data_IF_764643507445
#
_entry.id   IF_764643507445
#
_cell.length_a   1.000
_cell.length_b   1.000
_cell.length_c   1.000
_cell.angle_alpha   90.00
_cell.angle_beta   90.00
_cell.angle_gamma   90.00
#
_symmetry.space_group_name_H-M   'P 1'
#
loop_
_entity.id
_entity.type
_entity.pdbx_description
1 polymer ?
#
# COMPACT_ATOMS: atom_id res chain seq x y z
N UNK A 1 17.37 -22.57 1.23
CA UNK A 1 15.67 -22.50 2.05
C UNK A 1 15.34 -21.36 1.22
N UNK A 2 14.04 -21.58 1.08
CA UNK A 2 13.09 -20.61 0.70
C UNK A 2 12.73 -19.45 2.01
N UNK A 3 12.92 -18.37 1.51
CA UNK A 3 13.10 -16.69 2.69
C UNK A 3 11.65 -16.29 2.00
N UNK A 4 11.61 -15.96 0.82
CA UNK A 4 10.75 -14.50 0.39
C UNK A 4 9.41 -15.75 -0.24
N UNK A 5 8.16 -15.34 -0.27
CA UNK A 5 7.05 -15.81 -0.96
C UNK A 5 6.41 -14.57 -1.56
N UNK A 6 6.01 -14.94 -2.97
CA UNK A 6 5.61 -14.63 -4.26
C UNK A 6 4.27 -14.96 -4.22
N UNK A 7 3.01 -14.74 -4.05
CA UNK A 7 1.87 -14.96 -5.25
C UNK A 7 1.75 -14.62 -6.31
N UNK A 8 1.47 -15.21 -7.22
CA UNK A 8 0.93 -15.23 -8.96
C UNK A 8 -0.58 -16.05 -9.05
N UNK A 9 -1.02 -15.14 -10.02
CA UNK A 9 -2.65 -15.29 -10.11
C UNK A 9 -2.76 -14.48 -11.01
N UNK A 10 -4.23 -15.04 -12.09
CA UNK A 10 -4.62 -13.40 -12.65
C UNK A 10 -5.68 -12.63 -11.89
N UNK A 11 -5.71 -11.03 -12.52
CA UNK A 11 -6.32 -9.90 -12.09
C UNK A 11 -7.42 -10.09 -11.35
N UNK A 12 -7.70 -10.01 -10.44
CA UNK A 12 -9.33 -9.99 -9.33
C UNK A 12 -9.03 -11.27 -8.81
N UNK A 13 -8.08 -11.95 -8.47
CA UNK A 13 -8.46 -13.68 -7.88
C UNK A 13 -7.93 -13.04 -6.38
N UNK A 14 -7.93 -11.88 -5.82
CA UNK A 14 -7.56 -11.82 -4.34
C UNK A 14 -6.56 -11.42 -3.62
N UNK A 15 -5.63 -11.81 -4.42
CA UNK A 15 -4.23 -11.70 -3.96
C UNK A 15 -3.79 -10.17 -3.17
N UNK A 16 -3.98 -9.56 -2.72
CA UNK A 16 -4.17 -8.49 -2.63
C UNK A 16 -4.98 -8.33 -1.10
N UNK A 17 -5.91 -9.05 -1.03
CA UNK A 17 -6.72 -9.50 -0.11
C UNK A 17 -6.41 -10.62 0.67
N UNK A 18 -5.79 -11.36 0.48
CA UNK A 18 -4.48 -12.25 1.21
C UNK A 18 -3.71 -11.77 1.63
N UNK A 19 -2.54 -11.23 0.78
CA UNK A 19 -2.04 -10.43 1.62
C UNK A 19 -1.87 -9.35 2.89
N UNK A 20 -3.07 -8.57 2.53
CA UNK A 20 -3.64 -7.67 4.11
C UNK A 20 -4.30 -8.42 4.92
N UNK A 21 -4.78 -9.89 4.61
CA UNK A 21 -4.82 -10.64 5.57
C UNK A 21 -3.61 -11.38 6.63
N UNK A 22 -2.73 -11.66 5.98
CA UNK A 22 -1.42 -12.23 5.73
C UNK A 22 -0.89 -11.01 6.87
N UNK A 23 -1.13 -9.37 6.12
CA UNK A 23 -0.15 -8.71 7.11
C UNK A 23 -0.77 -8.29 8.49
N UNK A 24 -1.98 -8.32 8.82
CA UNK A 24 -2.94 -8.43 10.19
C UNK A 24 -2.33 -9.33 10.80
N UNK A 25 -2.45 -10.87 10.54
CA UNK A 25 -1.87 -11.84 11.50
C UNK A 25 -0.26 -11.39 12.20
N UNK A 26 0.60 -11.15 11.11
CA UNK A 26 1.74 -11.21 11.11
C UNK A 26 1.95 -9.76 12.63
N UNK A 27 0.90 -8.48 12.63
CA UNK A 27 1.32 -7.81 13.04
C UNK A 27 1.09 -7.90 14.52
N UNK A 28 -0.35 -8.67 14.39
CA UNK A 28 -1.13 -9.64 15.47
C UNK A 28 -0.07 -10.70 16.41
N UNK A 29 0.72 -11.09 15.56
CA UNK A 29 2.36 -11.87 16.44
C UNK A 29 2.87 -11.00 16.66
N UNK A 30 3.41 -10.10 16.92
CA UNK A 30 4.70 -8.90 16.98
C UNK A 30 5.42 -9.38 16.03
N UNK A 31 5.37 -9.41 15.07
CA UNK A 31 6.10 -9.48 13.82
C UNK A 31 6.23 -7.85 13.40
N UNK A 32 7.37 -7.52 13.29
CA UNK A 32 7.67 -6.11 12.55
C UNK A 32 7.35 -5.95 11.05
N UNK A 33 6.42 -5.56 10.69
CA UNK A 33 6.03 -5.62 9.55
C UNK A 33 6.06 -4.07 8.36
N UNK A 34 6.70 -3.80 7.85
CA UNK A 34 6.57 -2.56 6.95
C UNK A 34 6.38 -2.70 5.28
N UNK A 35 5.31 -2.16 4.57
CA UNK A 35 5.17 -2.54 3.07
C UNK A 35 4.36 -1.63 2.48
N UNK A 36 4.01 -1.77 1.07
CA UNK A 36 2.45 -1.08 0.59
C UNK A 36 1.82 -2.40 -0.24
N UNK A 37 0.82 -2.16 -0.46
CA UNK A 37 -0.09 -2.62 -1.14
C UNK A 37 -1.05 -1.71 -2.52
N UNK A 38 -1.24 -2.30 -3.38
CA UNK A 38 -2.13 -1.26 -4.69
C UNK A 38 -3.38 -1.12 -4.29
N UNK A 39 -3.70 -0.41 -4.26
CA UNK A 39 -5.74 -0.47 -4.54
C UNK A 39 -6.23 0.14 -5.57
N UNK A 40 -7.19 -0.63 -6.29
CA UNK A 40 -7.67 0.05 -7.47
C UNK A 40 -8.67 0.82 -7.60
N UNK A 41 -8.78 2.18 -7.90
CA UNK A 41 -9.75 3.17 -7.78
C UNK A 41 -10.61 3.18 -8.90
N UNK A 42 -11.89 2.99 -8.70
CA UNK A 42 -13.03 3.01 -8.96
C UNK A 42 -13.93 4.61 -8.66
N UNK A 43 -14.65 4.77 -10.14
CA UNK A 43 -15.06 6.21 -9.61
C UNK A 43 -16.71 5.79 -10.49
N UNK A 44 -17.85 6.33 -10.35
CA UNK A 44 -18.88 5.92 -10.86
C UNK A 44 -18.79 4.39 -11.73
N UNK A 45 -18.17 3.73 -11.03
CA UNK A 45 -18.17 2.05 -11.17
C UNK A 45 -17.58 1.93 -12.47
N UNK A 46 -16.69 2.85 -12.75
CA UNK A 46 -15.64 2.24 -13.68
C UNK A 46 -14.38 2.97 -12.77
N UNK A 47 -13.09 1.92 -13.32
CA UNK A 47 -12.03 2.26 -12.85
C UNK A 47 -11.20 3.18 -13.23
N UNK A 48 -10.67 4.23 -12.49
CA UNK A 48 -10.06 5.48 -12.95
C UNK A 48 -8.32 5.51 -12.45
N UNK A 49 -7.93 4.46 -12.19
CA UNK A 49 -6.45 4.20 -11.69
C UNK A 49 -6.21 3.43 -10.69
N UNK A 50 -4.59 3.36 -10.07
CA UNK A 50 -4.31 2.59 -8.87
C UNK A 50 -3.94 3.69 -7.79
N UNK A 51 -3.83 3.09 -6.71
CA UNK A 51 -3.22 4.24 -5.64
C UNK A 51 -2.34 3.22 -4.83
N UNK A 52 -0.82 3.41 -4.17
CA UNK A 52 -0.49 2.67 -3.69
C UNK A 52 -0.42 3.31 -1.91
N UNK A 53 -1.19 2.33 -1.09
CA UNK A 53 -1.00 2.52 0.37
C UNK A 53 -0.35 1.77 1.18
N UNK A 54 0.34 2.40 1.97
CA UNK A 54 1.62 2.03 2.99
C UNK A 54 0.75 0.99 4.13
N UNK A 55 1.90 0.01 4.54
CA UNK A 55 1.48 -0.44 5.77
C UNK A 55 0.99 0.71 7.37
N UNK A 56 1.73 1.78 7.19
CA UNK A 56 1.63 2.69 7.79
C UNK A 56 0.38 3.91 7.59
N UNK A 57 -0.35 3.49 6.58
CA UNK A 57 -1.11 4.33 6.27
C UNK A 57 -1.55 5.55 5.25
N UNK A 58 -0.29 5.61 4.99
CA UNK A 58 -0.39 6.78 3.57
C UNK A 58 -0.38 6.28 2.84
N UNK A 59 -1.25 7.11 1.78
CA UNK A 59 -2.14 7.01 0.30
C UNK A 59 -1.38 7.99 -0.22
N UNK A 60 -0.76 7.42 -2.11
CA UNK A 60 -0.75 8.36 -2.76
C UNK A 60 -1.10 7.41 -4.24
N UNK A 61 -0.89 8.64 -5.33
CA UNK A 61 -1.40 8.12 -6.74
C UNK A 61 -0.24 7.18 -7.62
N UNK A 62 -0.79 5.65 -7.69
CA UNK A 62 -0.05 5.18 -8.57
C UNK A 62 -0.14 5.52 -10.32
N UNK A 63 -1.59 5.43 -10.56
CA UNK A 63 -1.63 5.38 -11.64
C UNK A 63 -3.03 5.93 -11.98
N UNK A 64 -3.79 6.88 -12.95
CA UNK A 64 -4.59 7.84 -13.38
C UNK A 64 -5.05 7.54 -14.89
N UNK A 65 -6.45 7.43 -15.48
CA UNK A 65 -6.55 7.64 -16.30
C UNK A 65 -6.08 8.72 -16.88
N UNK A 66 -5.46 9.30 -18.10
CA UNK A 66 -4.68 10.41 -18.60
C UNK A 66 -4.83 10.39 -19.93
N UNK A 67 -5.01 12.09 -20.53
CA UNK A 67 -4.81 11.95 -21.69
C UNK A 67 -3.65 11.94 -21.84
N UNK A 68 -3.28 12.54 -23.23
CA UNK A 68 -2.10 12.09 -24.27
C UNK A 68 -0.83 13.59 -23.23
N UNK A 69 0.66 12.94 -22.88
CA UNK A 69 1.32 13.71 -21.91
C UNK A 69 1.65 14.51 -23.50
N UNK A 70 2.17 16.10 -22.37
CA UNK A 70 2.95 16.76 -23.19
C UNK A 70 3.79 15.84 -24.24
N UNK A 71 4.55 16.61 -25.18
CA UNK A 71 5.51 16.26 -25.62
C UNK A 71 6.69 16.51 -25.13
N UNK A 72 7.38 15.19 -25.29
CA UNK A 72 9.17 15.23 -24.56
C UNK A 72 9.08 14.48 -23.21
N UNK A 73 7.97 14.35 -22.90
CA UNK A 73 7.99 12.97 -21.14
C UNK A 73 8.15 11.79 -21.22
N UNK A 74 9.07 10.99 -20.88
CA UNK A 74 9.17 9.20 -21.25
C UNK A 74 7.84 9.12 -20.62
N UNK A 75 6.98 8.14 -21.54
CA UNK A 75 5.93 7.31 -21.31
C UNK A 75 5.62 6.22 -20.54
N UNK A 76 5.73 6.87 -18.97
CA UNK A 76 5.27 5.77 -18.01
C UNK A 76 3.71 5.38 -18.26
N UNK A 77 3.43 4.56 -19.53
CA UNK A 77 1.82 4.17 -19.65
C UNK A 77 1.51 2.71 -19.78
N UNK A 78 0.72 1.97 -19.41
CA UNK A 78 -0.07 1.51 -19.05
C UNK A 78 -1.35 1.09 -19.73
N UNK A 79 -1.66 0.78 -21.12
CA UNK A 79 -2.66 1.19 -21.75
C UNK A 79 -3.15 2.58 -21.57
N UNK A 80 -4.39 2.46 -21.03
CA UNK A 80 -4.91 3.80 -20.75
C UNK A 80 -4.81 4.68 -19.33
N UNK A 81 -3.94 4.00 -18.67
CA UNK A 81 -3.29 4.36 -17.14
C UNK A 81 -1.88 5.03 -17.64
N UNK A 82 -1.53 6.46 -17.22
CA UNK A 82 -0.22 6.96 -17.13
C UNK A 82 -0.06 6.89 -15.71
N UNK A 83 1.29 6.67 -15.29
CA UNK A 83 2.02 6.33 -14.27
C UNK A 83 2.67 7.75 -13.51
N UNK A 84 2.07 7.63 -12.50
CA UNK A 84 2.96 8.80 -11.78
C UNK A 84 4.25 8.33 -10.63
N UNK A 85 5.28 8.35 -11.53
CA UNK A 85 6.47 7.61 -10.89
C UNK A 85 6.91 8.23 -9.50
N UNK A 86 7.00 9.71 -9.66
CA UNK A 86 7.33 10.96 -8.92
C UNK A 86 6.32 10.22 -7.29
N UNK A 87 4.84 10.10 -7.21
CA UNK A 87 3.71 9.74 -6.33
C UNK A 87 4.43 8.40 -5.87
N UNK A 88 4.56 7.74 -6.69
CA UNK A 88 5.08 6.43 -6.39
C UNK A 88 6.27 5.94 -5.69
N UNK A 89 7.27 6.61 -5.70
CA UNK A 89 9.10 6.74 -5.35
C UNK A 89 8.93 7.44 -4.01
N UNK A 90 7.71 8.26 -3.76
CA UNK A 90 7.63 8.91 -2.22
C UNK A 90 7.16 8.09 -1.32
N UNK A 91 6.84 7.38 -1.79
CA UNK A 91 5.97 5.89 -0.91
C UNK A 91 6.69 4.46 -0.73
N UNK A 92 7.08 4.07 -1.77
CA UNK A 92 7.55 2.69 -1.51
C UNK A 92 9.23 2.84 -1.60
N UNK A 93 10.14 4.37 -2.03
CA UNK A 93 11.32 3.77 -1.81
C UNK A 93 11.86 3.88 -0.18
N UNK A 94 11.06 4.69 0.13
CA UNK A 94 11.30 4.82 2.18
C UNK A 94 10.76 3.70 3.14
N UNK A 95 9.84 2.83 2.61
CA UNK A 95 9.42 1.17 3.09
C UNK A 95 10.41 0.33 2.73
N UNK A 96 10.34 0.24 1.42
CA UNK A 96 12.09 -0.45 0.87
C UNK A 96 13.05 -0.59 1.73
N UNK A 97 13.59 0.68 2.31
CA UNK A 97 14.52 1.21 2.77
C UNK A 97 14.71 0.68 4.34
N UNK A 98 13.53 1.04 5.27
CA UNK A 98 13.17 0.81 5.91
C UNK A 98 13.70 -0.41 6.72
N UNK A 99 12.44 -1.66 5.52
CA UNK A 99 13.17 -2.97 5.91
C UNK A 99 14.44 -3.11 5.96
N UNK A 100 15.03 -2.54 4.78
CA UNK A 100 16.76 -3.31 4.70
C UNK A 100 17.40 -2.73 6.10
N UNK A 101 17.35 -1.73 6.58
CA UNK A 101 18.56 -1.12 7.66
C UNK A 101 18.09 -1.54 8.30
N UNK A 102 17.42 -2.65 9.11
CA UNK A 102 17.19 -3.40 10.37
C UNK A 102 17.90 -4.16 11.27
N UNK A 103 19.35 -3.45 11.49
CA UNK A 103 19.94 -3.93 11.91
C UNK A 103 19.18 -4.45 13.58
N UNK A 104 18.34 -4.88 14.21
CA UNK A 104 17.81 -5.21 15.38
C UNK A 104 17.71 -7.03 15.45
N UNK A 105 18.04 -7.33 16.38
CA UNK A 105 17.80 -8.91 16.42
C UNK A 105 16.46 -9.18 16.20
N UNK A 106 15.54 -9.62 15.08
CA UNK A 106 14.27 -9.93 14.38
C UNK A 106 13.89 -9.83 13.24
N UNK A 107 13.98 -11.04 12.74
CA UNK A 107 13.30 -11.08 11.26
C UNK A 107 11.76 -9.94 10.85
N UNK A 108 12.37 -9.56 9.72
CA UNK A 108 11.22 -8.35 9.25
C UNK A 108 10.34 -8.66 8.13
N UNK A 109 9.04 -8.61 8.03
CA UNK A 109 8.26 -9.02 6.87
C UNK A 109 7.99 -7.66 5.93
N UNK A 110 8.43 -7.52 4.62
CA UNK A 110 8.28 -6.47 3.91
C UNK A 110 7.24 -6.64 2.69
N UNK A 111 6.29 -6.42 2.92
CA UNK A 111 4.77 -6.44 1.77
C UNK A 111 5.34 -5.42 0.80
N UNK A 112 4.75 -6.13 -0.63
CA UNK A 112 4.92 -5.33 -2.33
C UNK A 112 4.05 -6.35 -2.96
N UNK A 113 3.01 -5.62 -2.69
CA UNK A 113 1.97 -5.61 -3.65
C UNK A 113 1.47 -4.58 -4.75
N UNK A 114 1.31 -4.90 -5.90
CA UNK A 114 2.37 -6.01 -6.86
C UNK A 114 3.31 -5.58 -7.82
N UNK A 115 4.90 -6.43 -8.03
CA UNK A 115 5.93 -6.28 -8.53
C UNK A 115 5.07 -6.24 -10.41
N UNK A 116 5.17 -5.92 -10.77
CA UNK A 116 4.00 -5.42 -12.38
C UNK A 116 5.14 -4.71 -12.59
N UNK A 117 3.85 -3.97 -14.45
CA UNK A 117 4.42 -3.06 -14.87
C UNK A 117 4.56 -1.72 -15.00
N UNK A 118 4.18 -1.65 -14.14
CA UNK A 118 3.72 -0.32 -13.47
C UNK A 118 5.06 0.39 -12.61
N UNK A 119 5.34 -0.54 -11.59
CA UNK A 119 6.53 -0.02 -10.68
C UNK A 119 7.59 -0.32 -11.30
N UNK A 120 7.65 -1.30 -12.12
CA UNK A 120 8.62 -1.40 -13.13
C UNK A 120 9.69 -0.09 -13.85
N UNK A 121 8.88 0.78 -14.31
CA UNK A 121 9.11 2.08 -14.53
C UNK A 121 10.03 2.71 -13.97
N UNK A 122 10.12 2.91 -12.66
CA UNK A 122 11.08 3.16 -11.64
C UNK A 122 12.60 2.17 -11.62
N UNK A 123 13.71 2.90 -11.82
CA UNK A 123 14.92 2.26 -11.54
C UNK A 123 15.38 2.66 -10.31
N UNK A 124 14.89 3.52 -9.16
CA UNK A 124 15.27 3.18 -8.22
C UNK A 124 14.27 2.46 -7.48
N UNK A 125 13.62 2.02 -7.88
CA UNK A 125 12.67 0.53 -7.21
C UNK A 125 12.79 -0.73 -7.36
N UNK A 126 13.13 -0.84 -8.61
CA UNK A 126 13.93 -2.17 -9.04
C UNK A 126 15.09 -2.67 -8.43
N UNK A 127 16.26 -1.71 -8.10
CA UNK A 127 17.00 -1.33 -7.40
C UNK A 127 16.66 -1.48 -6.03
N UNK A 128 15.77 -0.39 -5.06
CA UNK A 128 15.52 -1.08 -4.31
C UNK A 128 14.90 -2.68 -3.85
N UNK A 129 13.89 -2.79 -4.50
CA UNK A 129 13.88 -4.56 -4.33
C UNK A 129 14.78 -5.33 -4.04
N UNK A 130 15.73 -5.08 -5.35
CA UNK A 130 16.79 -6.29 -5.25
C UNK A 130 17.38 -6.38 -3.93
N UNK A 131 17.84 -4.75 -3.96
CA UNK A 131 18.49 -5.02 -2.02
C UNK A 131 17.85 -5.35 -0.77
N UNK A 132 16.50 -5.18 -0.92
CA UNK A 132 15.14 -5.79 -0.18
C UNK A 132 15.23 -7.35 -0.02
N UNK A 133 15.41 -7.98 -1.01
CA UNK A 133 15.47 -9.25 -1.52
C UNK A 133 17.18 -9.97 -1.01
N UNK A 134 18.25 -9.11 -0.95
CA UNK A 134 20.01 -9.98 -0.65
C UNK A 134 19.55 -9.34 0.85
N UNK A 135 18.81 -8.84 1.68
CA UNK A 135 18.89 -8.76 2.99
C UNK A 135 18.99 -9.18 4.10
N UNK A 136 20.06 -9.74 4.65
CA UNK A 136 19.77 -11.12 6.02
C UNK A 136 18.87 -10.48 6.67
N UNK A 137 17.83 -11.69 7.24
CA UNK A 137 16.78 -11.08 7.66
C UNK A 137 15.45 -10.08 7.76
N UNK A 138 15.33 -10.36 6.36
CA UNK A 138 14.52 -9.30 5.97
C UNK A 138 13.95 -10.43 4.82
N UNK A 139 12.07 -10.97 5.49
CA UNK A 139 11.31 -11.82 4.33
C UNK A 139 10.72 -10.49 3.82
N UNK A 140 10.36 -11.17 2.24
CA UNK A 140 9.87 -10.55 1.45
C UNK A 140 8.55 -11.20 0.88
N UNK A 141 7.37 -10.80 1.70
CA UNK A 141 5.72 -11.24 1.12
C UNK A 141 5.11 -10.19 -0.02
N UNK A 142 5.41 -11.09 -1.41
CA UNK A 142 5.02 -10.07 -2.41
C UNK A 142 4.08 -10.40 -3.51
N UNK A 143 3.43 -9.86 -4.59
CA UNK A 143 3.04 -9.95 -5.63
C UNK A 143 3.53 -10.18 -7.15
N UNK A 144 3.63 -11.22 -7.98
CA UNK A 144 4.15 -11.06 -9.25
C UNK A 144 3.11 -11.48 -10.39
N UNK A 145 3.12 -10.63 -11.35
CA UNK A 145 1.69 -10.91 -12.53
C UNK A 145 2.27 -11.97 -12.93
N UNK A 146 1.31 -12.71 -13.35
CA UNK A 146 1.63 -14.22 -14.71
C UNK A 146 1.79 -13.64 -15.93
N UNK A 147 3.10 -14.58 -16.12
CA UNK A 147 3.75 -14.53 -17.58
C UNK A 147 3.25 -14.37 -18.60
N UNK A 148 2.60 -12.88 -19.13
CA UNK A 148 2.17 -13.34 -20.33
C UNK A 148 2.63 -11.69 -21.29
N UNK A 149 2.78 -12.28 -22.39
CA UNK A 149 3.61 -11.08 -23.31
C UNK A 149 5.18 -11.20 -22.98
N UNK A 150 6.01 -9.82 -23.25
CA UNK A 150 7.13 -9.67 -22.83
C UNK A 150 7.44 -10.05 -21.34
N UNK A 151 8.63 -10.74 -21.25
CA UNK A 151 9.05 -10.96 -19.85
C UNK A 151 9.60 -9.76 -19.38
N UNK A 152 9.38 -9.45 -17.62
CA UNK A 152 9.65 -8.45 -17.36
C UNK A 152 11.03 -8.85 -16.26
N UNK A 153 12.35 -8.32 -17.01
CA UNK A 153 13.37 -9.05 -15.95
C UNK A 153 13.39 -9.08 -15.10
N UNK A 154 12.95 -8.44 -13.89
CA UNK A 154 12.90 -8.41 -12.58
C UNK A 154 12.13 -9.77 -11.67
N UNK A 155 11.03 -9.80 -12.55
CA UNK A 155 9.64 -11.04 -12.62
C UNK A 155 10.54 -12.30 -12.34
N UNK A 156 10.95 -12.06 -13.68
CA UNK A 156 12.10 -13.72 -14.40
C UNK A 156 13.21 -13.73 -13.27
N UNK A 157 13.82 -12.57 -12.91
CA UNK A 157 14.57 -12.56 -11.69
C UNK A 157 14.22 -13.63 -10.44
N UNK A 158 13.27 -12.91 -10.03
CA UNK A 158 12.50 -13.45 -8.86
C UNK A 158 12.43 -14.44 -8.48
N UNK A 159 11.55 -15.05 -9.94
CA UNK A 159 11.02 -16.18 -10.17
C UNK A 159 12.40 -17.55 -10.19
N UNK A 160 13.08 -17.22 -10.78
CA UNK A 160 14.27 -17.94 -10.73
C UNK A 160 15.72 -18.09 -9.76
N UNK A 161 14.87 -17.29 -8.49
CA UNK A 161 15.90 -17.41 -7.23
C UNK A 161 15.96 -18.32 -6.48
N UNK A 162 17.07 -19.67 -5.91
CA UNK A 162 16.91 -20.36 -5.28
C UNK A 162 16.39 -19.99 -3.55
N UNK A 163 15.76 -18.88 -3.41
CA UNK A 163 15.38 -18.35 -1.84
C UNK A 163 13.96 -17.73 -2.17
N UNK A 164 13.36 -17.67 -3.41
CA UNK A 164 11.58 -17.61 -3.53
C UNK A 164 10.96 -19.09 -3.34
N UNK A 165 10.20 -18.64 -3.30
CA UNK A 165 8.69 -19.38 -2.98
C UNK A 165 7.19 -18.86 -3.83
N UNK A 166 7.11 -19.18 -5.33
CA UNK A 166 5.66 -18.70 -5.75
C UNK A 166 4.86 -19.74 -5.92
N UNK A 167 3.71 -18.81 -5.03
CA UNK A 167 2.46 -19.96 -4.60
C UNK A 167 1.49 -19.54 -6.40
N UNK A 168 0.86 -19.99 -6.82
CA UNK A 168 -0.73 -19.98 -8.04
C UNK A 168 -1.67 -19.86 -7.07
N UNK A 169 -2.37 -18.80 -7.30
CA UNK A 169 -3.73 -18.78 -7.13
C UNK A 169 -4.74 -18.60 -8.04
N UNK A 170 -5.79 -19.82 -7.90
CA UNK A 170 -6.42 -19.76 -9.12
C UNK A 170 -8.02 -19.70 -8.75
N UNK A 171 -8.92 -18.83 -9.50
CA UNK A 171 -10.34 -18.40 -9.16
C UNK A 171 -11.01 -19.57 -9.60
N UNK A 172 -11.56 -20.04 -8.11
CA UNK A 172 -12.36 -21.52 -8.71
C UNK A 172 -13.43 -20.80 -9.51
N UNK A 173 -13.13 -20.76 -10.77
CA UNK A 173 -14.48 -20.43 -11.53
C UNK A 173 -14.19 -21.96 -12.37
N UNK A 174 -15.19 -22.86 -11.73
CA UNK A 174 -15.95 -24.15 -12.25
C UNK A 174 -14.93 -25.13 -12.80
N UNK A 175 -15.11 -26.10 -11.95
CA UNK A 175 -14.24 -27.70 -12.12
C UNK A 175 -14.46 -28.18 -13.52
N UNK A 176 -13.59 -28.84 -14.35
CA UNK A 176 -14.14 -29.91 -15.79
C UNK A 176 -13.68 -31.15 -15.21
N UNK A 177 -12.65 -30.91 -13.85
CA UNK A 177 -11.68 -32.18 -13.47
C UNK A 177 -12.03 -32.45 -12.27
N UNK A 178 -13.18 -32.39 -11.72
CA UNK A 178 -13.71 -32.64 -10.24
C UNK A 178 -14.63 -33.82 -10.78
N UNK A 179 -14.79 -35.15 -11.51
CA UNK A 179 -15.26 -36.13 -11.42
C UNK A 179 -14.75 -36.82 -12.30
N UNK A 180 -13.38 -37.52 -12.24
CA UNK A 180 -13.05 -38.72 -11.92
C UNK A 180 -11.87 -38.28 -11.20
N UNK A 181 -11.77 -39.24 -9.75
CA UNK A 181 -11.07 -39.96 -9.21
C UNK A 181 -11.85 -39.84 -7.12
N UNK A 182 -12.51 -41.39 -7.03
CA UNK A 182 -13.31 -41.38 -5.97
C UNK A 182 -12.32 -41.43 -4.31
N UNK A 183 -10.89 -41.69 -4.73
CA UNK A 183 -9.71 -41.87 -3.92
C UNK A 183 -9.10 -40.98 -2.99
N UNK A 184 -8.52 -39.68 -3.26
CA UNK A 184 -8.54 -38.70 -2.86
C UNK A 184 -9.60 -37.44 -1.85
N UNK A 185 -10.50 -38.77 -0.89
CA UNK A 185 -11.73 -37.82 0.22
C UNK A 185 -11.29 -37.77 1.53
N UNK A 186 -9.78 -37.89 1.77
CA UNK A 186 -9.08 -38.06 3.19
C UNK A 186 -8.15 -37.34 3.84
N UNK A 187 -8.05 -35.86 2.96
CA UNK A 187 -7.09 -35.01 3.41
C UNK A 187 -7.50 -34.37 3.38
N UNK A 188 -7.37 -32.53 4.42
CA UNK A 188 -7.38 -31.30 4.26
C UNK A 188 -8.85 -30.83 4.41
N UNK A 189 -8.85 -30.31 5.74
CA UNK A 189 -10.23 -29.74 6.23
C UNK A 189 -10.13 -28.37 5.83
N UNK A 190 -10.58 -27.58 5.47
CA UNK A 190 -10.16 -26.66 4.27
C UNK A 190 -10.97 -25.94 3.54
N UNK A 191 -12.08 -25.22 3.69
CA UNK A 191 -13.54 -24.77 2.75
C UNK A 191 -14.74 -24.81 3.79
N UNK A 192 -14.44 -23.97 4.53
CA UNK A 192 -15.44 -23.61 5.50
C UNK A 192 -15.36 -21.97 6.33
N UNK A 193 -14.76 -21.24 5.12
CA UNK A 193 -15.84 -19.56 4.99
C UNK A 193 -16.83 -19.60 5.94
N UNK A 194 -17.69 -18.89 6.69
CA UNK A 194 -18.76 -18.80 6.93
C UNK A 194 -19.65 -18.02 6.00
N UNK A 195 -20.76 -18.33 5.38
CA UNK A 195 -21.74 -17.82 4.11
C UNK A 195 -21.87 -16.53 4.75
N UNK A 196 -21.98 -15.45 4.32
CA UNK A 196 -22.19 -13.93 4.98
C UNK A 196 -24.34 -14.24 4.98
N UNK A 197 -24.77 -13.85 5.99
CA UNK A 197 -26.10 -14.06 5.88
C UNK A 197 -26.87 -12.75 5.43
N UNK A 198 -27.81 -12.60 4.89
CA UNK A 198 -28.19 -12.47 4.13
C UNK A 198 -29.10 -11.11 4.59
N UNK A 199 -28.33 -9.34 4.53
CA UNK A 199 -28.93 -8.74 4.83
C UNK A 199 -30.81 -8.82 5.25
N UNK A 200 -31.11 -8.44 6.15
CA UNK A 200 -33.10 -8.56 6.25
C UNK A 200 -33.17 -6.48 6.14
N UNK A 201 -33.98 -6.29 5.15
CA UNK A 201 -34.21 -4.91 4.81
C UNK A 201 -35.18 -4.41 6.74
N UNK A 202 -34.73 -3.27 6.88
CA UNK A 202 -34.89 -2.63 8.28
C UNK A 202 -36.66 -2.37 7.92
N UNK A 203 -37.53 -2.88 8.64
CA UNK A 203 -39.20 -2.42 8.35
C UNK A 203 -39.40 -0.41 8.13
N UNK A 204 -40.22 -0.18 7.10
CA UNK A 204 -40.23 1.27 6.94
C UNK A 204 -41.28 1.68 8.24
N UNK A 205 -40.67 3.19 8.87
CA UNK A 205 -41.66 3.63 10.01
C UNK A 205 -42.55 4.24 9.01
N UNK A 206 -44.03 4.38 9.74
CA UNK A 206 -45.03 5.34 9.22
C UNK A 206 -44.77 6.49 8.79
N UNK A 207 -45.56 6.97 8.58
CA UNK A 207 -45.79 8.93 8.52
C UNK A 207 -46.85 9.56 10.15
N UNK A 208 -46.31 10.25 10.69
CA UNK A 208 -46.76 11.14 11.62
C UNK A 208 -46.60 11.07 12.95
N UNK A 209 -45.68 12.40 13.53
CA UNK A 209 -46.69 13.29 14.04
C UNK A 209 -45.93 14.79 14.15
N UNK A 210 -46.73 15.89 14.04
CA UNK A 210 -46.47 17.47 14.00
C UNK A 210 -46.16 17.55 15.75
N UNK A 211 -45.11 18.47 15.71
CA UNK A 211 -44.69 19.44 16.60
C UNK A 211 -43.80 20.65 16.61
N UNK A 212 -43.94 21.60 15.22
CA UNK A 212 -44.37 23.03 16.08
C UNK A 212 -42.73 23.93 16.44
N UNK A 213 -43.00 24.36 15.64
CA UNK A 213 -41.93 25.54 15.67
C UNK A 213 -41.49 26.61 16.62
N UNK A 214 -39.96 26.95 17.73
CA UNK A 214 -39.71 28.09 18.09
C UNK A 214 -39.26 28.76 17.86
N UNK A 215 -38.87 30.11 18.38
CA UNK A 215 -38.53 31.08 17.72
C UNK A 215 -37.18 31.49 17.88
N UNK A 216 -36.13 32.17 16.61
CA UNK A 216 -34.77 32.72 17.44
C UNK A 216 -34.53 33.87 18.12
N UNK A 217 -33.95 33.76 19.17
CA UNK A 217 -33.37 34.78 19.63
C UNK A 217 -31.66 35.45 19.83
N UNK A 218 -31.66 36.10 19.27
CA UNK A 218 -30.16 36.88 19.89
C UNK A 218 -30.72 38.08 19.97
N UNK A 219 -29.92 39.42 21.01
CA UNK A 219 -28.76 39.70 21.47
C UNK A 219 -28.79 40.03 22.46
N UNK A 220 -27.00 40.04 22.72
CA UNK A 220 -26.53 41.26 23.57
C UNK A 220 -25.22 40.66 24.42
N UNK A 221 -24.22 41.23 24.54
CA UNK A 221 -23.69 42.75 25.22
C UNK A 221 -24.11 42.97 26.32
N UNK A 222 -22.88 43.09 27.21
CA UNK A 222 -21.44 43.08 27.25
C UNK A 222 -20.94 43.68 28.72
N UNK A 223 -19.29 43.59 28.93
CA UNK A 223 -18.58 44.02 28.51
C UNK A 223 -17.08 43.55 29.58
N UNK A 224 -15.79 43.56 28.91
CA UNK A 224 -14.28 44.11 29.92
C UNK A 224 -13.36 43.63 30.70
N UNK A 225 -12.24 44.52 30.48
CA UNK A 225 -10.75 44.11 30.84
C UNK A 225 -10.37 43.10 30.26
N UNK A 226 -9.38 43.38 29.73
CA UNK A 226 -8.06 44.36 29.88
C UNK A 226 -7.09 44.44 29.14
N UNK A 227 -5.73 45.71 29.23
CA UNK A 227 -4.67 46.02 28.72
C UNK A 227 -3.66 45.08 29.58
N UNK A 228 -2.45 44.78 28.84
CA UNK A 228 -1.78 45.66 28.20
C UNK A 228 -0.40 45.12 27.64
N UNK A 229 0.04 45.91 26.70
CA UNK A 229 1.50 45.53 26.50
C UNK A 229 2.57 46.19 26.52
N UNK A 230 3.66 45.93 26.77
CA UNK A 230 5.45 46.07 26.73
C UNK A 230 6.01 45.57 26.11
N UNK A 231 7.02 46.50 25.40
CA UNK A 231 7.98 46.41 24.70
C UNK A 231 9.04 45.76 24.84
N UNK A 232 9.95 45.54 24.36
CA UNK A 232 11.74 44.98 24.66
C UNK A 232 12.43 46.16 24.97
N UNK A 233 13.78 45.62 25.22
CA UNK A 233 14.95 46.79 25.14
C UNK A 233 16.15 46.01 24.67
N UNK A 234 16.90 46.91 23.75
CA UNK A 234 18.43 46.28 23.58
C UNK A 234 19.38 46.53 24.73
N UNK A 235 19.92 45.93 24.62
CA UNK A 235 21.36 45.88 25.30
C UNK A 235 22.30 45.06 24.21
N UNK A 236 23.85 45.95 24.35
CA UNK A 236 25.23 45.33 23.70
C UNK A 236 26.00 44.68 24.62
N UNK A 237 27.29 43.72 23.98
CA UNK A 237 28.35 43.93 24.17
C UNK A 237 29.14 42.28 24.96
N UNK A 238 29.99 42.46 23.38
CA UNK A 238 31.21 41.97 24.37
C UNK A 238 31.80 41.17 22.94
N UNK A 239 33.48 42.09 23.15
CA UNK A 239 34.48 41.56 22.13
C UNK A 239 34.96 40.41 22.65
N UNK A 240 36.05 39.82 22.12
CA UNK A 240 37.23 39.23 21.88
C UNK A 240 37.63 38.28 20.40
N UNK A 241 38.20 38.42 19.39
CA UNK A 241 39.64 38.41 19.22
C UNK A 241 40.99 37.09 19.98
N UNK A 242 41.03 36.96 18.79
CA UNK A 242 42.64 36.03 18.18
C UNK A 242 42.50 36.05 17.00
N UNK A 243 43.78 36.80 16.26
CA UNK A 243 44.02 36.04 15.13
C UNK A 243 45.57 35.31 15.40
N UNK A 244 45.86 34.37 14.20
CA UNK A 244 47.10 33.93 13.89
C UNK A 244 46.86 32.62 13.09
N UNK A 245 46.88 32.87 11.45
CA UNK A 245 48.10 33.25 10.59
C UNK A 245 48.74 31.33 10.18
N UNK A 246 48.95 31.63 9.04
CA UNK A 246 49.48 29.90 8.57
C UNK A 246 51.07 30.01 8.97
N UNK A 247 51.76 29.00 9.23
CA UNK A 247 53.01 28.20 8.69
C UNK A 247 52.93 27.60 7.79
#
# INVERSE_FOLDING_TARGET
MARHVFLTGPPGVGKTTLIQKASEVLKSSGVPIDGFYTEEVRQAGRRIGFDVVTLSGTRGVLSRIGSEPPPGKRECRVGQYVVDLTSFEQLALPVLRNAGSGSGPGQRVCVIDEIGKMELFSQPFIQAVRQTLSTPGTVVLGTIPVPKGKPLALVEEIRNRNDVQVFSMLSCAVPPLCRREPRLRRALPVCALPTPTPFQPRPREGPGTRRLAGPPHQPEREASSGCQVPRAPDVAGCRASAVARRS
#
